data_IF_343187649837
#
_entry.id   IF_343187649837
#
_cell.length_a   1.000
_cell.length_b   1.000
_cell.length_c   1.000
_cell.angle_alpha   90.00
_cell.angle_beta   90.00
_cell.angle_gamma   90.00
#
_symmetry.space_group_name_H-M   'P 1'
#
loop_
_entity.id
_entity.type
_entity.pdbx_description
1 polymer ?
#
# COMPACT_ATOMS: atom_id res chain seq x y z
N UNK A 1 2.43 3.32 -14.08
CA UNK A 1 0.99 3.29 -14.98
C UNK A 1 1.28 4.45 -16.32
N UNK A 2 1.36 4.09 -17.60
CA UNK A 2 1.60 4.99 -18.66
C UNK A 2 0.30 5.35 -19.29
N UNK A 3 -0.27 6.45 -19.66
CA UNK A 3 -1.27 6.77 -20.27
C UNK A 3 -1.24 6.69 -21.99
N UNK A 4 -1.56 6.41 -23.44
CA UNK A 4 -1.08 6.34 -23.90
C UNK A 4 -1.77 8.14 -24.77
N UNK A 5 -0.70 8.87 -25.43
CA UNK A 5 -1.00 10.25 -26.14
C UNK A 5 -1.86 10.17 -26.96
N UNK A 6 -2.27 11.67 -27.62
CA UNK A 6 -2.62 11.52 -28.89
C UNK A 6 -1.75 11.43 -29.72
N UNK A 7 -1.74 10.51 -30.80
CA UNK A 7 -1.03 10.97 -32.12
C UNK A 7 -0.27 12.07 -31.92
N UNK A 8 1.18 12.10 -32.48
CA UNK A 8 1.46 13.35 -32.86
C UNK A 8 2.87 14.16 -32.45
N UNK A 9 2.77 13.88 -30.83
CA UNK A 9 4.17 14.71 -30.25
C UNK A 9 5.41 13.74 -30.59
N UNK A 10 6.69 14.74 -30.88
CA UNK A 10 7.89 14.29 -31.00
C UNK A 10 8.61 15.02 -30.03
N UNK A 11 10.10 14.00 -30.13
CA UNK A 11 11.14 14.88 -29.04
C UNK A 11 12.26 14.80 -29.88
N UNK A 12 13.57 15.53 -29.97
CA UNK A 12 14.77 15.38 -31.04
C UNK A 12 15.90 14.77 -29.53
N UNK A 13 15.85 14.15 -30.74
CA UNK A 13 17.60 13.29 -29.76
C UNK A 13 19.02 14.44 -29.42
N UNK A 14 19.85 14.07 -29.11
CA UNK A 14 21.47 14.77 -28.90
C UNK A 14 22.11 14.97 -30.72
N UNK A 15 21.59 14.44 -31.05
CA UNK A 15 21.53 14.44 -32.63
C UNK A 15 20.45 15.06 -33.99
N UNK A 16 20.03 15.81 -33.62
CA UNK A 16 18.58 16.13 -34.13
C UNK A 16 17.47 15.41 -34.65
N UNK A 17 17.81 14.16 -34.65
CA UNK A 17 16.87 13.08 -35.36
C UNK A 17 15.49 13.07 -34.47
N UNK A 18 14.32 13.23 -35.24
CA UNK A 18 12.94 13.56 -34.18
C UNK A 18 12.77 11.75 -33.63
N UNK A 19 11.51 12.01 -32.64
CA UNK A 19 11.80 10.48 -32.05
C UNK A 19 10.25 10.58 -31.53
N UNK A 20 9.76 9.46 -31.80
CA UNK A 20 8.13 10.01 -31.89
C UNK A 20 7.63 8.93 -30.54
N UNK A 21 7.20 10.25 -29.01
CA UNK A 21 6.48 9.62 -27.61
C UNK A 21 5.14 8.75 -27.55
N UNK A 22 5.42 7.30 -27.42
CA UNK A 22 4.26 6.47 -27.63
C UNK A 22 3.36 6.29 -26.12
N UNK A 23 4.07 6.94 -25.34
CA UNK A 23 3.34 7.26 -23.94
C UNK A 23 3.90 8.14 -22.56
N UNK A 24 2.70 8.52 -21.80
CA UNK A 24 3.88 9.47 -21.10
C UNK A 24 2.92 8.80 -19.73
N UNK A 25 3.52 8.78 -18.48
CA UNK A 25 3.21 7.85 -17.15
C UNK A 25 4.15 8.65 -16.20
N UNK A 26 3.82 7.16 -15.10
CA UNK A 26 5.02 7.48 -14.05
C UNK A 26 5.40 6.62 -13.76
N UNK A 27 7.19 6.69 -13.45
CA UNK A 27 8.01 5.56 -13.24
C UNK A 27 8.21 5.52 -11.75
N UNK A 28 8.43 4.29 -11.03
CA UNK A 28 8.69 4.06 -9.96
C UNK A 28 10.68 4.21 -9.88
N UNK A 29 11.34 5.03 -9.47
CA UNK A 29 13.34 5.01 -9.22
C UNK A 29 13.35 4.04 -8.19
N UNK A 30 12.55 4.26 -7.09
CA UNK A 30 13.19 3.60 -5.38
C UNK A 30 11.70 3.24 -4.97
N UNK A 31 11.68 2.54 -3.70
CA UNK A 31 10.33 2.28 -3.03
C UNK A 31 9.66 2.88 -2.67
N UNK A 32 10.51 4.65 -2.40
CA UNK A 32 9.40 5.49 -2.30
C UNK A 32 9.19 7.14 -3.06
N UNK A 33 10.58 6.24 -4.26
CA UNK A 33 10.54 7.75 -5.29
C UNK A 33 9.89 7.55 -6.44
N UNK A 34 9.09 8.34 -6.73
CA UNK A 34 8.42 8.45 -8.19
C UNK A 34 8.64 9.30 -9.30
N UNK A 35 9.06 9.43 -10.37
CA UNK A 35 8.87 9.91 -11.29
C UNK A 35 8.05 10.00 -12.18
N UNK A 36 7.31 11.22 -11.89
CA UNK A 36 5.61 11.60 -12.78
C UNK A 36 6.48 12.37 -14.08
N UNK A 37 5.23 12.53 -15.03
CA UNK A 37 5.42 13.08 -16.10
C UNK A 37 6.40 12.28 -17.38
N UNK A 38 6.94 11.16 -16.87
CA UNK A 38 7.63 10.34 -17.71
C UNK A 38 7.20 9.61 -19.41
N UNK A 39 8.10 10.02 -20.30
CA UNK A 39 7.64 10.29 -21.57
C UNK A 39 8.30 8.48 -21.94
N UNK A 40 7.49 7.94 -22.42
CA UNK A 40 8.13 6.68 -23.23
C UNK A 40 8.66 7.02 -24.71
N UNK A 41 10.02 7.11 -24.79
CA UNK A 41 10.37 7.68 -26.41
C UNK A 41 10.51 6.30 -27.34
N UNK A 42 10.28 5.93 -28.58
CA UNK A 42 10.52 4.95 -29.11
C UNK A 42 12.28 5.12 -29.76
N UNK A 43 12.75 4.10 -29.56
CA UNK A 43 14.40 4.37 -30.60
C UNK A 43 15.44 4.69 -28.97
N UNK A 44 14.86 5.62 -27.80
CA UNK A 44 15.79 5.44 -26.69
C UNK A 44 16.07 4.01 -26.11
N UNK A 45 17.77 4.02 -26.04
CA UNK A 45 18.00 2.80 -25.59
C UNK A 45 18.10 2.75 -23.84
N UNK A 46 18.79 4.19 -23.96
CA UNK A 46 18.63 3.85 -21.85
C UNK A 46 17.60 4.77 -22.00
N UNK A 47 17.34 4.89 -20.11
CA UNK A 47 16.27 5.42 -19.68
C UNK A 47 17.08 7.14 -19.29
N UNK A 48 16.74 8.19 -19.76
CA UNK A 48 17.25 9.90 -19.09
C UNK A 48 16.13 10.21 -17.99
N UNK A 49 17.18 10.48 -16.79
CA UNK A 49 16.71 11.27 -15.39
C UNK A 49 16.80 12.64 -16.09
N UNK A 50 15.78 13.32 -16.12
CA UNK A 50 15.55 14.65 -15.60
C UNK A 50 16.01 15.33 -14.60
N UNK A 51 17.33 16.08 -14.53
CA UNK A 51 17.69 16.94 -13.41
C UNK A 51 16.85 17.85 -12.67
N UNK A 52 16.26 18.76 -13.33
CA UNK A 52 15.27 19.74 -13.12
C UNK A 52 13.84 19.07 -13.06
N UNK A 53 13.51 18.09 -13.26
CA UNK A 53 12.24 17.63 -13.08
C UNK A 53 12.67 16.77 -11.48
N UNK A 54 13.78 16.33 -10.98
CA UNK A 54 13.81 16.42 -9.74
C UNK A 54 14.15 17.26 -8.90
N UNK A 55 14.70 18.11 -9.17
CA UNK A 55 14.64 19.60 -8.30
C UNK A 55 13.27 20.08 -8.20
N UNK A 56 12.59 20.21 -9.16
CA UNK A 56 10.84 20.37 -8.67
C UNK A 56 10.00 19.27 -8.12
N UNK A 57 10.75 18.32 -7.72
CA UNK A 57 9.66 17.33 -6.77
C UNK A 57 10.42 17.89 -5.40
N UNK A 58 11.19 18.72 -5.32
CA UNK A 58 11.82 18.92 -3.70
C UNK A 58 12.94 17.82 -3.17
N UNK A 59 13.66 18.06 -4.26
CA UNK A 59 14.68 16.86 -3.84
C UNK A 59 15.83 18.23 -4.73
N UNK A 60 17.16 17.35 -3.91
CA UNK A 60 18.52 17.87 -4.35
C UNK A 60 19.07 17.40 -4.97
N UNK A 61 20.10 17.43 -6.41
CA UNK A 61 20.73 16.26 -6.81
C UNK A 61 22.25 16.91 -7.26
N UNK A 62 22.96 15.78 -6.37
CA UNK A 62 24.49 16.55 -6.46
C UNK A 62 25.57 15.80 -6.95
N UNK A 63 26.41 16.22 -7.75
CA UNK A 63 27.25 15.83 -8.67
C UNK A 63 28.06 15.63 -8.13
N UNK A 64 29.43 14.42 -7.65
CA UNK A 64 30.82 14.18 -7.21
C UNK A 64 31.56 13.58 -8.56
N UNK A 65 32.91 13.85 -8.19
CA UNK A 65 33.84 13.25 -8.99
C UNK A 65 33.14 11.33 -9.45
N UNK A 66 32.73 11.14 -7.87
CA UNK A 66 33.18 9.35 -8.08
C UNK A 66 31.08 9.02 -8.09
N UNK A 67 30.35 10.18 -8.48
CA UNK A 67 29.16 9.61 -8.37
C UNK A 67 28.04 10.42 -7.73
N UNK A 68 26.59 10.79 -8.05
CA UNK A 68 25.78 11.08 -7.81
C UNK A 68 24.96 10.54 -6.66
N UNK A 69 23.98 12.14 -6.08
CA UNK A 69 23.08 11.86 -4.80
C UNK A 69 21.80 12.50 -5.37
N UNK A 70 20.80 12.24 -4.84
CA UNK A 70 19.51 12.76 -4.82
C UNK A 70 19.44 12.74 -3.26
N UNK A 71 19.19 13.94 -2.82
CA UNK A 71 18.31 14.51 -1.58
C UNK A 71 17.08 14.50 -1.06
N UNK A 72 16.30 13.70 -0.73
CA UNK A 72 14.92 14.56 0.03
C UNK A 72 15.25 15.58 0.75
N UNK A 73 14.75 16.70 0.56
CA UNK A 73 14.96 18.35 1.34
C UNK A 73 14.19 17.99 2.45
N UNK A 74 12.95 17.46 2.25
CA UNK A 74 12.23 17.57 3.45
C UNK A 74 12.69 16.77 4.47
N UNK A 75 13.51 15.62 4.37
CA UNK A 75 13.71 14.80 5.22
C UNK A 75 15.29 14.61 5.27
N UNK A 76 15.87 15.30 4.53
CA UNK A 76 17.42 15.51 4.24
C UNK A 76 18.10 14.24 4.09
N UNK A 77 17.53 12.81 3.28
CA UNK A 77 18.05 11.70 3.58
C UNK A 77 18.44 11.08 2.15
N UNK A 78 19.50 10.81 1.55
CA UNK A 78 19.24 10.13 0.62
C UNK A 78 18.67 9.06 0.07
N UNK A 79 17.44 9.35 -1.19
CA UNK A 79 16.51 8.62 -1.71
C UNK A 79 17.35 8.23 -2.93
N UNK A 80 18.02 8.62 -3.78
CA UNK A 80 18.49 8.20 -4.81
C UNK A 80 20.27 8.16 -5.05
N UNK A 81 21.21 7.17 -5.04
CA UNK A 81 22.70 7.04 -5.56
C UNK A 81 23.06 6.37 -6.63
N UNK A 82 23.69 7.15 -7.45
CA UNK A 82 24.41 6.45 -8.77
C UNK A 82 25.77 6.98 -8.61
N UNK A 83 26.28 5.87 -9.59
CA UNK A 83 27.93 5.90 -9.90
C UNK A 83 28.70 6.70 -11.16
N UNK A 84 29.08 7.41 -11.19
CA UNK A 84 30.12 7.55 -12.25
C UNK A 84 31.01 6.61 -13.07
N UNK A 85 30.54 6.01 -14.41
CA UNK A 85 31.29 5.17 -15.22
C UNK A 85 32.57 5.67 -15.89
N UNK A 86 33.74 5.13 -15.72
CA UNK A 86 34.61 5.29 -16.68
C UNK A 86 34.03 6.65 -18.29
N UNK A 87 33.39 6.44 -18.49
CA UNK A 87 32.76 7.03 -19.77
C UNK A 87 32.26 8.47 -19.35
N UNK A 88 32.41 9.19 -18.35
CA UNK A 88 32.10 10.41 -17.49
C UNK A 88 30.24 10.29 -17.36
N UNK A 89 29.61 9.27 -17.67
CA UNK A 89 28.20 8.99 -17.43
C UNK A 89 27.81 8.45 -15.90
N UNK A 90 26.72 9.41 -15.50
CA UNK A 90 26.13 9.32 -14.13
C UNK A 90 25.04 7.75 -14.46
N UNK A 91 24.93 7.00 -13.74
CA UNK A 91 24.11 5.63 -13.78
C UNK A 91 23.76 5.47 -12.63
N UNK A 92 22.41 5.20 -12.38
CA UNK A 92 21.44 4.89 -11.22
C UNK A 92 21.59 3.34 -11.70
N UNK A 93 22.47 2.42 -11.03
CA UNK A 93 21.89 0.92 -10.97
C UNK A 93 20.30 1.26 -10.49
N UNK A 94 19.57 0.74 -11.13
CA UNK A 94 18.21 0.14 -10.69
C UNK A 94 18.75 -1.31 -9.55
N UNK A 95 18.59 -0.95 -8.19
CA UNK A 95 18.71 -2.05 -7.65
C UNK A 95 17.88 -3.20 -8.11
N UNK A 96 18.38 -4.63 -8.30
CA UNK A 96 18.38 -5.42 -8.96
C UNK A 96 16.17 -5.09 -8.89
N UNK A 97 15.80 -5.35 -9.80
CA UNK A 97 14.37 -5.73 -9.73
C UNK A 97 13.92 -7.09 -8.78
N UNK A 98 13.84 -6.68 -7.25
CA UNK A 98 13.23 -7.62 -6.97
C UNK A 98 11.72 -7.18 -7.29
N UNK A 99 11.49 -8.48 -7.96
CA UNK A 99 10.08 -8.72 -8.25
C UNK A 99 9.58 -8.93 -7.14
N UNK A 100 8.58 -7.41 -6.42
CA UNK A 100 7.96 -7.64 -5.49
C UNK A 100 7.08 -8.52 -4.90
N UNK A 101 7.20 -9.63 -5.57
CA UNK A 101 6.58 -11.11 -5.52
C UNK A 101 7.17 -11.36 -4.19
N UNK A 102 8.67 -11.18 -4.18
CA UNK A 102 9.68 -12.04 -3.03
C UNK A 102 10.36 -11.37 -2.58
N UNK A 103 9.42 -9.70 -1.63
CA UNK A 103 9.86 -9.95 -0.20
C UNK A 103 8.80 -11.14 0.51
N UNK A 104 10.04 -12.35 1.45
CA UNK A 104 9.53 -13.55 2.02
C UNK A 104 8.52 -12.80 3.14
N UNK A 105 7.54 -12.52 2.77
CA UNK A 105 6.34 -12.42 3.79
C UNK A 105 5.63 -14.34 4.18
N UNK A 106 6.80 -14.64 4.25
CA UNK A 106 6.54 -16.62 4.51
C UNK A 106 5.50 -16.59 5.74
N UNK A 107 5.52 -15.49 6.85
CA UNK A 107 4.39 -15.57 7.62
C UNK A 107 3.09 -15.63 7.12
N UNK A 108 2.87 -14.60 6.07
CA UNK A 108 1.36 -13.97 5.92
C UNK A 108 1.48 -15.27 4.71
N UNK A 109 2.25 -15.83 3.79
CA UNK A 109 1.56 -16.91 2.86
C UNK A 109 1.12 -17.76 3.64
N UNK A 110 1.81 -18.70 5.06
CA UNK A 110 1.19 -19.67 5.85
C UNK A 110 0.14 -18.82 6.19
N UNK A 111 0.02 -18.07 7.07
CA UNK A 111 -1.35 -16.95 7.59
C UNK A 111 -2.16 -17.55 6.68
N UNK A 112 -2.00 -17.81 5.59
CA UNK A 112 -3.19 -17.86 4.13
C UNK A 112 -3.26 -18.99 4.20
N UNK A 113 -2.04 -19.77 3.87
CA UNK A 113 -2.68 -21.48 3.90
C UNK A 113 -2.79 -22.10 4.74
N UNK A 114 -2.53 -21.57 6.27
CA UNK A 114 -3.40 -22.36 7.49
C UNK A 114 -5.02 -21.54 7.88
N UNK A 115 -5.81 -21.28 6.32
CA UNK A 115 -7.38 -20.61 6.82
C UNK A 115 -6.98 -19.04 7.98
N UNK A 116 -6.17 -18.25 7.86
CA UNK A 116 -5.79 -17.04 8.43
C UNK A 116 -5.43 -17.78 10.37
N UNK A 117 -4.96 -18.46 10.45
CA UNK A 117 -5.00 -19.15 11.78
C UNK A 117 -3.87 -17.69 12.26
N UNK A 118 -4.04 -17.16 13.39
CA UNK A 118 -3.10 -16.31 14.19
C UNK A 118 -1.73 -16.61 14.23
N UNK A 119 -1.12 -15.32 13.72
CA UNK A 119 0.78 -15.48 13.56
C UNK A 119 1.36 -15.99 15.27
N UNK A 120 0.61 -16.07 16.42
CA UNK A 120 1.07 -16.73 17.72
C UNK A 120 0.62 -17.79 17.59
N UNK A 121 0.23 -18.69 17.38
CA UNK A 121 -0.15 -20.19 17.06
C UNK A 121 0.64 -21.13 16.04
N UNK A 122 0.66 -19.91 14.67
CA UNK A 122 1.51 -20.38 13.43
C UNK A 122 3.11 -20.41 14.13
N UNK A 123 3.32 -19.48 15.35
CA UNK A 123 5.01 -19.82 16.03
C UNK A 123 4.79 -20.99 17.04
N UNK A 124 3.62 -21.41 17.28
CA UNK A 124 3.56 -22.70 18.55
C UNK A 124 3.74 -23.34 17.07
N UNK A 125 2.81 -23.54 16.09
CA UNK A 125 3.06 -24.92 15.05
C UNK A 125 4.86 -25.27 14.39
N UNK A 126 5.09 -23.94 14.38
CA UNK A 126 6.78 -24.38 13.68
C UNK A 126 7.66 -24.55 15.42
N UNK A 127 7.29 -24.38 16.70
CA UNK A 127 8.41 -24.84 17.57
C UNK A 127 7.85 -25.90 17.66
N UNK A 128 6.65 -26.43 17.57
CA UNK A 128 6.32 -27.57 18.89
C UNK A 128 6.13 -28.73 17.34
N UNK A 129 6.60 -28.58 15.94
CA UNK A 129 6.95 -28.92 14.90
C UNK A 129 5.32 -29.78 14.21
N UNK A 130 4.31 -29.27 14.85
CA UNK A 130 2.84 -29.74 15.14
C UNK A 130 2.40 -29.99 13.61
N UNK A 131 3.06 -29.78 12.36
CA UNK A 131 2.35 -29.74 11.22
C UNK A 131 3.62 -30.24 10.38
N UNK A 132 3.44 -31.13 9.13
CA UNK A 132 4.63 -31.83 8.61
C UNK A 132 4.84 -30.85 7.86
N UNK A 133 6.20 -30.85 7.12
CA UNK A 133 6.85 -29.89 6.25
C UNK A 133 6.86 -28.32 5.81
N UNK A 134 6.33 -27.80 7.73
CA UNK A 134 6.24 -26.26 7.84
C UNK A 134 7.33 -25.79 7.70
N UNK A 135 7.84 -25.14 7.15
CA UNK A 135 9.24 -24.28 7.71
C UNK A 135 9.30 -23.38 8.92
N UNK A 136 10.55 -23.33 8.77
CA UNK A 136 10.73 -22.20 10.31
C UNK A 136 10.44 -20.84 9.83
N UNK A 137 9.10 -20.47 9.84
CA UNK A 137 8.51 -18.98 9.65
C UNK A 137 9.55 -18.25 10.81
N UNK A 138 10.34 -17.28 10.54
CA UNK A 138 10.32 -15.46 11.03
C UNK A 138 8.75 -15.02 11.09
N UNK A 139 8.73 -14.72 12.53
CA UNK A 139 7.01 -13.98 12.53
C UNK A 139 7.73 -12.60 13.50
N UNK A 140 7.58 -11.76 12.34
CA UNK A 140 7.83 -10.11 13.41
C UNK A 140 7.00 -10.14 14.74
N UNK A 141 7.20 -9.52 15.92
CA UNK A 141 6.10 -9.10 16.80
C UNK A 141 5.26 -8.05 16.96
N UNK A 142 4.10 -8.45 17.29
CA UNK A 142 2.90 -7.37 16.79
C UNK A 142 2.66 -7.80 15.61
N UNK A 143 2.32 -8.52 15.00
CA UNK A 143 2.16 -8.04 13.38
C UNK A 143 0.36 -9.33 13.35
N UNK A 144 0.13 -8.41 13.03
CA UNK A 144 -1.66 -8.47 13.28
C UNK A 144 -2.56 -8.42 11.88
N UNK A 145 -3.19 -8.92 11.36
CA UNK A 145 -4.45 -9.09 10.18
C UNK A 145 -5.56 -8.27 10.58
N UNK A 146 -5.52 -7.38 9.96
CA UNK A 146 -6.88 -6.25 9.93
C UNK A 146 -8.36 -7.13 9.42
N UNK A 147 -8.08 -8.16 8.92
CA UNK A 147 -9.23 -8.31 8.85
C UNK A 147 -9.71 -9.71 9.34
N UNK A 148 -8.74 -10.54 10.07
CA UNK A 148 -8.90 -11.35 11.12
C UNK A 148 -9.06 -10.60 12.42
N UNK A 149 -8.75 -9.04 12.86
CA UNK A 149 -8.76 -8.53 13.94
C UNK A 149 -10.65 -8.49 14.08
N UNK A 150 -11.10 -7.64 12.60
CA UNK A 150 -12.41 -7.56 12.55
C UNK A 150 -13.17 -8.34 12.60
N UNK A 151 -13.17 -9.75 11.74
CA UNK A 151 -14.04 -10.90 11.99
C UNK A 151 -13.88 -12.03 13.07
N UNK A 152 -12.82 -11.78 13.76
CA UNK A 152 -12.60 -12.32 15.34
C UNK A 152 -13.12 -11.30 16.47
N UNK A 153 -13.10 -10.64 15.80
CA UNK A 153 -13.46 -9.29 17.45
C UNK A 153 -15.33 -9.70 17.75
N UNK A 154 -14.56 -10.12 19.36
CA UNK A 154 -15.85 -10.13 20.02
C UNK A 154 -16.37 -9.14 20.81
N UNK A 155 -17.64 -9.28 20.99
CA UNK A 155 -18.51 -8.09 21.94
C UNK A 155 -17.71 -8.00 22.83
N UNK A 156 -17.42 -6.67 23.54
CA UNK A 156 -17.17 -6.35 25.26
C UNK A 156 -18.29 -6.63 25.79
N UNK A 157 -18.39 -7.04 26.82
CA UNK A 157 -19.47 -7.12 27.91
C UNK A 157 -20.30 -6.00 27.77
N UNK A 158 -21.54 -6.21 28.07
CA UNK A 158 -22.33 -5.36 28.13
C UNK A 158 -22.31 -4.56 29.74
N UNK A 159 -22.80 -2.96 28.95
CA UNK A 159 -22.54 -2.17 31.03
C UNK A 159 -23.26 -3.06 31.84
N UNK A 160 -23.02 -3.21 33.12
CA UNK A 160 -23.94 -3.08 34.30
C UNK A 160 -24.74 -2.49 34.30
N UNK A 161 -26.47 -3.14 34.36
CA UNK A 161 -28.07 -2.75 34.15
C UNK A 161 -27.89 -1.36 34.78
N UNK A 162 -28.58 -0.87 34.04
CA UNK A 162 -28.14 1.06 34.58
C UNK A 162 -29.94 1.33 35.28
N UNK A 163 -29.63 1.02 36.56
CA UNK A 163 -30.60 0.97 37.70
C UNK A 163 -32.36 0.18 37.54
N UNK A 164 -32.54 0.02 38.69
CA UNK A 164 -33.68 -0.28 38.40
C UNK A 164 -35.46 0.34 39.35
N UNK A 165 -35.97 0.77 38.67
CA UNK A 165 -37.24 1.27 39.32
C UNK A 165 -37.60 0.07 40.48
N UNK A 166 -37.54 1.63 41.75
CA UNK A 166 -37.86 1.04 43.05
C UNK A 166 -39.39 1.43 43.73
N UNK A 167 -40.01 2.52 42.93
CA UNK A 167 -41.37 2.78 42.86
C UNK A 167 -42.42 2.30 41.67
N UNK A 168 -43.62 2.32 41.87
CA UNK A 168 -44.84 2.59 40.65
C UNK A 168 -44.24 3.29 39.45
N UNK A 169 -44.21 3.45 38.27
CA UNK A 169 -44.05 4.45 37.31
C UNK A 169 -42.84 5.06 37.49
N UNK A 170 -41.90 4.73 38.43
CA UNK A 170 -40.30 5.41 38.19
C UNK A 170 -40.21 5.35 36.86
N UNK A 171 -39.87 3.98 36.28
CA UNK A 171 -39.12 3.88 35.25
C UNK A 171 -40.52 3.55 34.07
N UNK A 172 -40.86 4.01 32.99
CA UNK A 172 -41.48 3.47 31.66
C UNK A 172 -40.94 3.46 30.71
N UNK A 173 -40.44 1.97 29.93
CA UNK A 173 -39.84 1.96 28.66
C UNK A 173 -41.44 1.58 27.93
N UNK A 174 -40.88 2.27 26.65
CA UNK A 174 -42.09 2.05 25.95
C UNK A 174 -41.24 1.63 24.17
N UNK A 175 -42.00 0.97 23.48
CA UNK A 175 -40.99 0.68 22.42
C UNK A 175 -42.74 0.38 21.06
N UNK A 176 -41.97 1.04 19.75
CA UNK A 176 -43.05 0.80 18.95
C UNK A 176 -42.74 -0.65 17.84
N UNK A 177 -44.08 -1.32 18.00
CA UNK A 177 -43.60 -2.19 17.15
C UNK A 177 -44.42 -2.03 16.02
N UNK A 178 -43.83 -2.24 14.50
CA UNK A 178 -44.48 -2.20 13.60
C UNK A 178 -43.31 -1.47 12.33
N UNK A 179 -43.83 -1.40 10.79
CA UNK A 179 -45.07 -1.44 10.67
C UNK A 179 -45.48 -3.22 10.19
N UNK A 180 -46.95 -3.06 10.39
CA UNK A 180 -47.08 -4.49 10.27
C UNK A 180 -48.07 -4.71 8.82
N UNK A 181 -47.07 -5.67 7.82
CA UNK A 181 -47.78 -6.15 6.56
C UNK A 181 -49.54 -5.46 6.27
N UNK A 182 -49.98 -6.23 7.61
CA UNK A 182 -51.55 -5.58 7.72
C UNK A 182 -51.89 -4.52 8.73
N UNK A 183 -52.73 -3.68 7.93
CA UNK A 183 -53.51 -2.67 8.87
C UNK A 183 -54.37 -3.41 9.08
N UNK A 184 -54.91 -2.64 10.79
CA UNK A 184 -56.36 -2.44 11.54
C UNK A 184 -56.96 -2.20 11.04
N UNK A 185 -58.33 -3.11 11.10
CA UNK A 185 -59.57 -1.87 10.10
C UNK A 185 -59.48 -0.54 10.45
N UNK A 186 -58.74 0.28 11.08
CA UNK A 186 -58.88 1.57 11.48
C UNK A 186 -57.67 2.21 11.03
N UNK A 187 -56.91 1.50 9.59
CA UNK A 187 -55.90 2.10 9.34
C UNK A 187 -54.57 1.83 10.05
N UNK A 188 -54.40 1.75 10.89
CA UNK A 188 -53.25 1.62 11.68
C UNK A 188 -52.13 0.54 11.26
N UNK A 189 -50.23 0.94 11.46
CA UNK A 189 -49.13 -0.08 11.34
C UNK A 189 -48.34 -0.25 12.39
N UNK A 190 -48.67 0.51 13.73
CA UNK A 190 -48.35 0.24 14.47
C UNK A 190 -48.70 0.23 15.76
N UNK A 191 -48.10 -0.23 16.76
CA UNK A 191 -48.35 -0.57 18.57
C UNK A 191 -47.44 0.11 19.15
N UNK A 192 -47.94 0.60 20.11
CA UNK A 192 -46.83 1.01 21.08
C UNK A 192 -47.82 0.72 22.52
#
# INVERSE_FOLDING_TARGET
SYSTLEKGKKVSFGNDTPATIKGKGIAPLKENVKAGNVLYVDGLKHNLLSVSQMCDQRTEVIFRSNGCLVRDLDTGKTVLKGKRTPNNLYIFEEGQQQCYLSKNDEHWLWHRRLGHLSFSQIRKACKYQAVRDLPDIKIPDNTICKSCQFGKQTRTNFPEKEGSASMPLELVHTDTCGPFRKRTPRGEEYLL
#
